data_IF_097433534267
#
_entry.id   IF_097433534267
#
_cell.length_a   1.000
_cell.length_b   1.000
_cell.length_c   1.000
_cell.angle_alpha   90.00
_cell.angle_beta   90.00
_cell.angle_gamma   90.00
#
_symmetry.space_group_name_H-M   'P 1'
#
loop_
_entity.id
_entity.type
_entity.pdbx_description
1 polymer ?
#
# COMPACT_ATOMS: atom_id res chain seq x y z
N UNK A 1 -9.56 -27.77 -11.08
CA UNK A 1 -8.61 -27.08 -11.84
C UNK A 1 -7.82 -25.97 -11.56
N UNK A 2 -6.69 -25.99 -11.11
CA UNK A 2 -6.23 -24.89 -10.65
C UNK A 2 -5.90 -23.70 -11.30
N UNK A 3 -6.93 -22.98 -11.39
CA UNK A 3 -7.19 -21.50 -11.97
C UNK A 3 -6.18 -20.17 -11.33
N UNK A 4 -5.23 -20.37 -10.85
CA UNK A 4 -4.70 -18.89 -9.54
C UNK A 4 -3.09 -19.46 -10.00
N UNK A 5 -2.60 -19.95 -11.03
CA UNK A 5 -1.00 -19.82 -11.06
C UNK A 5 -1.13 -18.18 -12.27
N UNK A 6 -0.45 -17.79 -11.40
CA UNK A 6 0.39 -16.53 -11.85
C UNK A 6 0.67 -16.81 -13.10
N UNK A 7 0.60 -15.09 -13.98
CA UNK A 7 0.99 -15.50 -15.81
C UNK A 7 2.47 -15.58 -15.49
N UNK A 8 3.30 -16.34 -16.43
CA UNK A 8 4.12 -16.25 -16.45
C UNK A 8 4.65 -15.76 -17.83
N UNK A 9 5.62 -14.66 -17.61
CA UNK A 9 5.93 -13.87 -19.46
C UNK A 9 7.50 -13.80 -18.95
N UNK A 10 8.03 -13.73 -20.81
CA UNK A 10 9.19 -13.05 -20.66
C UNK A 10 9.22 -11.05 -20.79
N UNK A 11 10.49 -10.51 -20.30
CA UNK A 11 10.12 -9.62 -20.71
C UNK A 11 9.81 -8.62 -22.38
N UNK A 12 10.31 -9.38 -22.93
CA UNK A 12 9.46 -9.06 -24.19
C UNK A 12 8.15 -9.28 -24.32
N UNK A 13 7.22 -10.18 -23.73
CA UNK A 13 5.89 -10.35 -23.95
C UNK A 13 5.13 -9.12 -23.16
N UNK A 14 5.98 -9.16 -21.93
CA UNK A 14 4.95 -8.14 -20.79
C UNK A 14 5.36 -6.87 -22.06
N UNK A 15 6.42 -6.26 -22.17
CA UNK A 15 6.58 -5.22 -23.09
C UNK A 15 5.30 -4.88 -24.20
N UNK A 16 5.46 -5.73 -24.57
CA UNK A 16 3.99 -6.18 -25.58
C UNK A 16 3.02 -5.97 -25.06
N UNK A 17 2.19 -6.52 -24.23
CA UNK A 17 1.41 -6.35 -23.89
C UNK A 17 0.69 -5.22 -23.25
N UNK A 18 2.13 -4.41 -22.26
CA UNK A 18 1.71 -3.08 -21.73
C UNK A 18 1.40 -1.96 -22.69
N UNK A 19 2.45 -2.17 -23.98
CA UNK A 19 1.71 -1.21 -25.26
C UNK A 19 0.09 -1.48 -25.96
N UNK A 20 -0.10 -2.73 -25.86
CA UNK A 20 -1.14 -2.63 -26.58
C UNK A 20 -2.66 -2.29 -25.23
N UNK A 21 -1.95 -2.65 -24.00
CA UNK A 21 -3.18 -2.30 -23.07
C UNK A 21 -2.72 -0.43 -22.79
N UNK A 22 -2.03 0.11 -23.36
CA UNK A 22 -1.80 1.44 -22.68
C UNK A 22 -2.64 2.49 -23.92
N UNK A 23 -3.60 1.07 -25.11
CA UNK A 23 -3.95 2.06 -26.10
C UNK A 23 -5.85 2.03 -24.98
N UNK A 24 -5.99 1.36 -24.17
CA UNK A 24 -7.39 1.31 -23.32
C UNK A 24 -7.24 2.09 -22.05
N UNK A 25 -5.63 1.70 -21.35
CA UNK A 25 -5.96 2.33 -19.92
C UNK A 25 -5.18 3.28 -19.65
N UNK A 26 -5.28 4.04 -19.00
CA UNK A 26 -4.40 5.64 -18.61
C UNK A 26 -3.44 5.41 -18.53
N UNK A 27 -2.99 4.34 -17.69
CA UNK A 27 -1.86 3.75 -16.97
C UNK A 27 -1.78 2.51 -16.90
N UNK A 28 -0.93 2.21 -17.43
CA UNK A 28 -0.11 0.65 -17.49
C UNK A 28 1.10 1.17 -17.18
N UNK A 29 1.51 0.11 -15.73
CA UNK A 29 2.78 -0.14 -15.28
C UNK A 29 3.12 -1.36 -14.28
N UNK A 30 3.89 -1.66 -14.08
CA UNK A 30 4.55 -2.86 -13.12
C UNK A 30 4.99 -2.29 -11.95
N UNK A 31 4.69 -3.23 -11.08
CA UNK A 31 4.92 -2.84 -9.78
C UNK A 31 6.08 -3.70 -8.74
N UNK A 32 7.01 -3.34 -8.20
CA UNK A 32 7.68 -4.22 -7.33
C UNK A 32 7.20 -3.93 -5.61
N UNK A 33 6.28 -4.96 -5.73
CA UNK A 33 5.62 -4.68 -3.92
C UNK A 33 6.32 -4.43 -2.84
N UNK A 34 7.89 -5.37 -3.01
CA UNK A 34 9.15 -5.30 -2.15
C UNK A 34 9.62 -4.00 -1.90
N UNK A 35 9.72 -3.27 -2.58
CA UNK A 35 10.60 -1.97 -3.02
C UNK A 35 9.57 -1.15 -2.83
N UNK A 36 8.00 -0.95 -2.90
CA UNK A 36 7.37 0.04 -2.98
C UNK A 36 7.78 0.88 -4.34
N UNK A 37 8.17 0.35 -5.38
CA UNK A 37 8.65 1.36 -6.47
C UNK A 37 7.54 0.34 -8.20
N UNK A 38 7.60 1.44 -8.73
CA UNK A 38 7.19 1.05 -10.40
C UNK A 38 8.39 0.65 -11.29
N UNK A 39 8.81 -0.19 -11.85
CA UNK A 39 9.57 -1.02 -12.50
C UNK A 39 9.41 -0.92 -13.76
N UNK A 40 10.64 -0.61 -14.72
CA UNK A 40 10.67 -0.61 -16.32
C UNK A 40 11.55 -1.81 -16.06
N UNK A 41 10.98 -2.53 -17.54
CA UNK A 41 11.53 -3.64 -17.99
C UNK A 41 12.01 -3.90 -19.31
N UNK A 42 13.45 -3.50 -19.69
CA UNK A 42 14.16 -3.42 -20.75
C UNK A 42 14.40 -4.57 -21.08
N UNK A 43 15.19 -4.63 -22.89
CA UNK A 43 15.03 -6.16 -22.97
C UNK A 43 15.90 -6.73 -22.27
N UNK A 44 17.03 -6.47 -21.91
CA UNK A 44 18.16 -6.92 -20.95
C UNK A 44 18.65 -6.68 -19.50
N UNK A 45 17.45 -5.78 -18.71
CA UNK A 45 17.86 -5.17 -17.93
C UNK A 45 16.23 -4.63 -16.88
N UNK A 46 16.09 -5.18 -15.78
CA UNK A 46 14.92 -4.46 -14.66
C UNK A 46 15.37 -3.04 -14.16
N UNK A 47 15.07 -1.78 -14.46
CA UNK A 47 15.12 -0.81 -14.22
C UNK A 47 14.09 -0.28 -12.75
N UNK A 48 14.46 0.21 -12.30
CA UNK A 48 13.47 0.62 -11.25
C UNK A 48 13.45 2.49 -11.36
N UNK A 49 12.49 3.08 -11.73
CA UNK A 49 12.02 4.21 -11.20
C UNK A 49 12.94 4.79 -10.02
N UNK A 50 14.13 5.77 -9.52
CA UNK A 50 14.11 5.39 -7.98
C UNK A 50 13.98 6.43 -7.39
N UNK A 51 13.47 7.46 -8.21
CA UNK A 51 12.73 8.50 -7.83
C UNK A 51 11.34 8.35 -7.31
N UNK A 52 11.03 7.33 -7.92
CA UNK A 52 8.97 7.39 -7.55
C UNK A 52 8.60 6.15 -6.81
N UNK A 53 8.47 6.38 -5.82
CA UNK A 53 7.39 5.54 -5.01
C UNK A 53 5.82 4.99 -6.04
N UNK A 54 5.75 3.84 -5.87
CA UNK A 54 4.12 3.30 -6.45
C UNK A 54 3.10 4.37 -6.26
N UNK A 55 3.27 4.71 -5.05
CA UNK A 55 1.86 5.49 -4.29
C UNK A 55 1.99 7.10 -4.80
N UNK A 56 3.02 7.68 -5.52
CA UNK A 56 3.41 8.94 -5.99
C UNK A 56 2.16 9.88 -7.17
N UNK A 57 1.77 7.86 -7.75
CA UNK A 57 0.74 8.74 -9.14
C UNK A 57 -0.98 8.85 -8.37
N UNK A 58 -1.07 8.45 -6.97
CA UNK A 58 -2.29 8.97 -6.51
C UNK A 58 -2.20 10.07 -5.48
N UNK A 59 -0.97 11.12 -6.08
CA UNK A 59 -0.82 12.05 -5.05
C UNK A 59 -0.92 11.70 -4.08
N UNK A 60 -0.40 11.14 -3.39
CA UNK A 60 -0.15 10.19 -1.79
C UNK A 60 1.64 10.53 -1.06
N UNK A 61 1.16 10.93 -0.30
CA UNK A 61 3.05 11.25 0.59
C UNK A 61 3.04 9.73 1.05
N UNK A 62 2.15 9.14 1.33
CA UNK A 62 2.69 7.95 2.16
C UNK A 62 1.98 6.31 1.32
N UNK A 63 2.26 4.91 1.99
CA UNK A 63 1.44 4.06 1.17
C UNK A 63 0.20 4.15 1.39
N UNK A 64 -0.38 3.49 0.32
CA UNK A 64 -1.89 3.32 0.22
C UNK A 64 -2.45 2.45 0.92
N UNK A 65 -3.51 3.32 1.99
CA UNK A 65 -4.33 2.43 3.07
C UNK A 65 -4.47 1.18 2.38
N UNK A 66 -5.35 0.72 1.77
CA UNK A 66 -5.70 -0.40 0.96
C UNK A 66 -5.27 -0.33 -0.38
N UNK A 67 -3.56 -0.96 -0.51
CA UNK A 67 -2.65 -1.29 -1.22
C UNK A 67 -3.18 -2.76 -1.88
N UNK A 68 -3.82 -2.68 -3.29
CA UNK A 68 -4.76 -3.64 -4.37
C UNK A 68 -3.15 -4.21 -4.71
N UNK A 69 -1.58 -4.15 -4.83
CA UNK A 69 -0.28 -4.68 -5.18
C UNK A 69 -0.17 -5.72 -4.14
N UNK A 70 0.01 -5.21 -3.41
CA UNK A 70 0.06 -6.37 -1.82
C UNK A 70 -1.15 -7.49 -1.62
N UNK A 71 -1.84 -6.90 -1.63
CA UNK A 71 -2.91 -8.02 -1.93
C UNK A 71 -3.00 -8.98 -2.51
N UNK A 72 -2.83 -8.41 -4.04
CA UNK A 72 -2.75 -9.11 -5.10
C UNK A 72 -1.68 -10.38 -5.18
N UNK A 73 0.01 -9.83 -4.89
CA UNK A 73 0.97 -10.46 -4.99
C UNK A 73 0.70 -11.67 -3.67
N UNK A 74 0.92 -11.33 -2.69
CA UNK A 74 -0.04 -12.48 -1.62
C UNK A 74 -0.88 -12.94 -1.69
N UNK A 75 -1.87 -13.44 -2.59
CA UNK A 75 -2.99 -13.92 -3.14
C UNK A 75 -2.79 -14.73 -4.42
N UNK A 76 -1.40 -13.87 -5.36
CA UNK A 76 -1.17 -14.62 -6.59
C UNK A 76 -2.38 -14.32 -7.45
N UNK A 77 -3.33 -13.43 -7.60
CA UNK A 77 -4.11 -13.26 -8.07
C UNK A 77 -4.72 -12.12 -9.09
N UNK A 78 -5.71 -12.05 -9.70
CA UNK A 78 -6.44 -10.81 -9.98
C UNK A 78 -7.39 -9.90 -9.33
N UNK A 79 -6.96 -8.83 -8.93
CA UNK A 79 -8.19 -7.62 -7.95
C UNK A 79 -8.53 -6.78 -8.49
N UNK A 80 -9.56 -5.77 -8.29
CA UNK A 80 -9.86 -4.87 -9.02
C UNK A 80 -10.17 -3.83 -7.80
N UNK A 81 -10.11 -2.80 -7.77
CA UNK A 81 -10.30 -1.77 -6.39
C UNK A 81 -10.82 -0.39 -7.18
N UNK A 82 -11.68 0.54 -6.13
CA UNK A 82 -11.38 2.10 -7.10
C UNK A 82 -10.29 2.98 -5.69
N UNK A 83 -9.99 4.06 -6.84
CA UNK A 83 -8.69 4.51 -6.45
C UNK A 83 -9.96 6.55 -6.57
N UNK A 84 -9.68 6.85 -5.35
CA UNK A 84 -9.85 8.54 -5.80
C UNK A 84 -9.08 9.13 -5.46
N UNK A 85 -9.21 10.28 -6.46
CA UNK A 85 -8.14 11.44 -6.21
C UNK A 85 -8.62 12.95 -6.46
N UNK A 86 -9.17 13.55 -5.56
CA UNK A 86 -9.60 14.90 -5.91
C UNK A 86 -10.87 14.64 -5.97
N UNK A 87 -11.37 15.10 -6.61
CA UNK A 87 -12.68 14.79 -7.78
C UNK A 87 -12.99 13.69 -8.54
N UNK A 88 -11.95 13.32 -9.01
CA UNK A 88 -11.76 11.95 -9.94
C UNK A 88 -11.64 10.34 -9.29
N UNK A 89 -12.17 9.65 -10.12
CA UNK A 89 -12.27 8.28 -9.95
C UNK A 89 -11.72 7.39 -10.69
N UNK A 90 -10.94 6.61 -10.10
CA UNK A 90 -10.01 5.69 -10.99
C UNK A 90 -10.50 3.84 -10.55
N UNK A 91 -10.78 3.55 -11.72
CA UNK A 91 -10.80 1.87 -11.41
C UNK A 91 -9.03 1.09 -12.04
N UNK A 92 -8.74 0.56 -10.68
CA UNK A 92 -7.60 -0.14 -10.81
C UNK A 92 -7.62 -1.77 -10.55
N UNK A 93 -7.66 -2.02 -11.47
CA UNK A 93 -7.22 -4.10 -12.35
C UNK A 93 -5.75 -3.88 -11.60
N UNK A 94 -5.38 -4.92 -10.57
CA UNK A 94 -3.97 -5.37 -10.34
C UNK A 94 -4.32 -7.32 -10.45
N UNK A 95 -2.74 -6.97 -11.54
CA UNK A 95 -2.78 -8.89 -11.83
C UNK A 95 -1.59 -9.03 -11.47
N UNK A 96 -1.57 -10.25 -11.06
CA UNK A 96 0.01 -10.82 -10.37
C UNK A 96 0.67 -11.53 -11.88
N UNK A 97 1.89 -10.99 -11.56
CA UNK A 97 2.52 -11.68 -13.02
C UNK A 97 3.69 -12.17 -12.33
N UNK A 98 4.75 -12.53 -13.26
CA UNK A 98 6.01 -13.67 -12.74
C UNK A 98 6.84 -13.11 -14.49
N UNK A 99 7.48 -12.23 -14.51
CA UNK A 99 8.26 -11.87 -15.43
C UNK A 99 10.15 -12.14 -15.60
N UNK A 100 10.50 -13.60 -16.13
CA UNK A 100 11.65 -14.27 -16.54
C UNK A 100 12.03 -14.14 -14.86
N UNK A 101 11.15 -14.90 -14.14
CA UNK A 101 10.81 -15.36 -12.50
C UNK A 101 11.13 -14.40 -11.84
N UNK A 102 10.96 -13.15 -11.98
CA UNK A 102 10.92 -11.85 -10.87
C UNK A 102 9.21 -11.80 -10.22
N UNK A 103 8.52 -11.93 -9.50
CA UNK A 103 7.44 -11.81 -9.10
C UNK A 103 7.06 -10.44 -8.81
N UNK A 104 6.13 -9.68 -9.80
CA UNK A 104 5.52 -8.07 -9.79
C UNK A 104 4.02 -8.11 -9.94
N UNK A 105 3.70 -6.89 -10.04
CA UNK A 105 2.55 -6.80 -9.81
C UNK A 105 1.97 -6.10 -11.24
N UNK A 106 1.81 -6.71 -12.34
CA UNK A 106 0.45 -5.20 -13.44
C UNK A 106 -0.64 -4.42 -12.71
N UNK A 107 -0.60 -3.79 -12.79
CA UNK A 107 -1.62 -2.34 -12.65
C UNK A 107 -2.27 -1.59 -14.08
N UNK A 108 -3.40 -1.38 -13.76
CA UNK A 108 -4.24 -1.00 -14.78
C UNK A 108 -4.80 -0.39 -14.77
N UNK A 109 -4.54 1.00 -15.18
CA UNK A 109 -5.85 2.14 -14.47
C UNK A 109 -6.16 2.56 -15.50
N UNK A 110 -7.68 2.75 -15.55
CA UNK A 110 -8.70 4.05 -15.99
C UNK A 110 -9.65 4.76 -15.36
N UNK A 111 -9.60 6.10 -15.70
CA UNK A 111 -10.00 7.56 -15.15
C UNK A 111 -11.50 7.23 -15.71
N UNK A 112 -12.68 7.19 -14.62
CA UNK A 112 -14.01 7.07 -15.15
C UNK A 112 -14.17 8.53 -15.17
N UNK A 113 -14.54 9.18 -16.76
CA UNK A 113 -14.70 10.45 -17.10
C UNK A 113 -16.63 10.97 -16.86
N UNK A 114 -17.28 9.68 -16.87
CA UNK A 114 -18.75 10.00 -16.69
C UNK A 114 -18.68 9.99 -15.22
N UNK A 115 -19.54 11.57 -14.70
CA UNK A 115 -19.63 11.57 -13.41
C UNK A 115 -21.25 10.84 -13.36
N UNK A 116 -21.81 10.48 -14.92
CA UNK A 116 -23.30 9.92 -14.94
C UNK A 116 -23.29 8.76 -14.28
N UNK A 117 -22.68 7.45 -14.42
CA UNK A 117 -22.45 6.46 -13.34
C UNK A 117 -22.67 6.23 -11.92
N UNK A 118 -22.37 7.33 -11.38
CA UNK A 118 -22.66 7.16 -10.11
C UNK A 118 -23.63 7.72 -9.22
N UNK A 119 -24.55 8.00 -10.16
CA UNK A 119 -26.03 8.14 -9.41
C UNK A 119 -26.62 9.25 -9.02
N UNK A 120 -27.56 9.25 -7.83
CA UNK A 120 -27.96 10.79 -7.04
C UNK A 120 -26.89 11.40 -5.99
N UNK A 121 -26.41 10.31 -5.80
CA UNK A 121 -25.11 11.04 -4.75
C UNK A 121 -24.27 11.73 -4.68
N UNK A 122 -23.57 11.45 -5.89
CA UNK A 122 -22.30 12.50 -6.20
C UNK A 122 -21.10 11.50 -5.64
N UNK A 123 -20.08 11.75 -6.53
CA UNK A 123 -18.65 11.07 -5.99
C UNK A 123 -18.12 11.61 -4.83
N UNK A 124 -18.58 12.42 -4.32
CA UNK A 124 -18.65 12.99 -2.89
C UNK A 124 -18.41 12.21 -1.66
N UNK A 125 -19.73 12.17 -1.62
CA UNK A 125 -19.88 11.01 -0.94
C UNK A 125 -19.27 9.34 -1.02
N UNK A 126 -19.56 9.23 -1.94
CA UNK A 126 -18.94 7.76 -2.46
C UNK A 126 -17.52 7.98 -1.70
N UNK A 127 -16.46 8.98 -1.91
CA UNK A 127 -15.23 8.77 -1.64
C UNK A 127 -14.79 8.88 -0.12
N UNK A 128 -15.38 9.91 0.24
CA UNK A 128 -15.79 10.06 1.99
C UNK A 128 -16.32 8.68 2.71
N UNK A 129 -17.06 7.80 2.31
CA UNK A 129 -17.63 6.64 2.63
C UNK A 129 -16.31 5.54 2.90
N UNK A 130 -15.81 5.74 1.58
CA UNK A 130 -15.08 4.54 1.51
C UNK A 130 -13.62 4.69 2.21
N UNK A 131 -13.11 6.24 2.01
CA UNK A 131 -11.93 6.59 3.09
C UNK A 131 -12.34 6.42 4.20
N UNK A 132 -13.50 6.62 4.72
CA UNK A 132 -13.75 6.42 6.38
C UNK A 132 -13.62 5.07 6.34
N UNK A 133 -14.16 4.36 5.93
CA UNK A 133 -14.26 2.72 5.76
C UNK A 133 -12.91 1.97 5.53
N UNK A 134 -12.03 2.83 4.80
CA UNK A 134 -10.92 2.31 4.89
C UNK A 134 -10.15 2.68 6.11
N UNK A 135 -9.81 3.57 6.54
CA UNK A 135 -9.49 4.13 7.95
C UNK A 135 -10.24 3.27 9.06
N UNK A 136 -11.24 2.96 9.21
CA UNK A 136 -11.68 1.93 10.33
C UNK A 136 -11.14 0.43 9.97
N UNK A 137 -11.09 0.49 8.76
CA UNK A 137 -10.44 -0.96 8.56
C UNK A 137 -9.13 -1.17 9.28
N UNK A 138 -8.51 0.06 8.75
CA UNK A 138 -6.77 -0.47 9.21
C UNK A 138 -6.22 0.80 9.48
N UNK A 139 -6.84 1.61 10.29
CA UNK A 139 -5.78 2.04 11.26
C UNK A 139 -6.56 2.34 12.61
N UNK A 140 -5.12 2.52 13.44
CA UNK A 140 -6.08 2.89 14.98
C UNK A 140 -7.16 4.01 15.23
N UNK A 141 -7.98 4.00 16.06
CA UNK A 141 -8.62 4.49 16.01
C UNK A 141 -8.03 5.95 17.04
N UNK A 142 -7.29 5.50 17.51
CA UNK A 142 -6.60 6.53 19.19
C UNK A 142 -5.76 7.34 18.58
N UNK A 143 -4.62 6.74 17.79
CA UNK A 143 -3.43 7.19 17.21
C UNK A 143 -2.90 7.34 15.96
N UNK A 144 -4.02 7.15 14.95
CA UNK A 144 -4.06 6.93 13.41
C UNK A 144 -2.29 5.68 12.43
N UNK A 145 -2.05 5.23 13.87
CA UNK A 145 -1.34 4.23 13.21
C UNK A 145 -1.73 2.90 12.62
N UNK A 146 -1.31 2.20 11.24
CA UNK A 146 -1.55 1.15 11.44
C UNK A 146 -1.83 -0.44 12.10
N UNK A 147 -3.40 -0.67 12.21
CA UNK A 147 -3.53 -1.75 13.55
C UNK A 147 -3.37 -2.83 12.99
N UNK A 148 -3.75 -4.11 13.75
CA UNK A 148 -2.75 -4.81 13.61
C UNK A 148 -4.02 -5.88 11.94
N UNK A 149 -4.73 -5.20 11.84
CA UNK A 149 -5.55 -6.04 10.55
C UNK A 149 -4.75 -5.71 9.30
N UNK A 150 -3.69 -4.79 9.13
CA UNK A 150 -3.20 -4.30 8.29
C UNK A 150 -2.45 -4.55 8.09
N UNK A 151 -1.25 -5.32 9.43
CA UNK A 151 -0.33 -6.08 9.11
C UNK A 151 -0.37 -7.83 8.22
N UNK A 152 -1.51 -8.49 8.91
CA UNK A 152 -2.13 -9.49 8.87
C UNK A 152 -2.47 -9.70 7.27
N UNK A 153 -3.17 -8.33 6.87
CA UNK A 153 -3.53 -8.72 5.20
C UNK A 153 -2.71 -7.86 4.32
N UNK A 154 -1.66 -6.89 4.57
CA UNK A 154 -0.82 -6.19 3.46
C UNK A 154 0.42 -6.41 3.75
N UNK A 155 1.03 -6.81 5.31
CA UNK A 155 2.42 -6.82 4.91
C UNK A 155 2.83 -8.27 5.35
N UNK A 156 2.04 -8.97 6.25
CA UNK A 156 2.60 -10.69 6.21
C UNK A 156 3.04 -11.39 5.27
N UNK A 157 2.85 -11.04 4.27
CA UNK A 157 2.91 -12.16 3.01
C UNK A 157 3.84 -11.43 2.18
N UNK A 158 4.52 -10.04 2.64
CA UNK A 158 5.78 -9.75 1.75
C UNK A 158 7.10 -10.32 2.07
N UNK A 159 7.41 -11.47 1.06
CA UNK A 159 8.69 -12.05 1.37
C UNK A 159 10.21 -11.10 1.81
N UNK A 160 10.13 -9.89 1.42
CA UNK A 160 11.08 -8.61 2.03
C UNK A 160 10.71 -7.87 2.40
N UNK A 161 10.24 -8.10 3.89
CA UNK A 161 10.68 -6.90 4.75
C UNK A 161 12.02 -6.09 4.90
N UNK A 162 12.33 -5.02 5.15
CA UNK A 162 14.11 -5.46 5.30
C UNK A 162 13.99 -5.24 6.84
N UNK A 163 13.71 -4.27 7.88
CA UNK A 163 14.01 -4.34 9.21
C UNK A 163 12.65 -3.71 9.76
N UNK A 164 12.44 -4.62 10.95
CA UNK A 164 10.74 -4.36 11.76
C UNK A 164 11.73 -4.32 12.86
N UNK A 165 10.98 -2.79 13.55
CA UNK A 165 11.29 -2.01 15.13
C UNK A 165 10.16 -2.49 15.82
N UNK A 166 10.78 -3.30 17.07
CA UNK A 166 9.03 -3.22 18.11
C UNK A 166 9.39 -2.20 19.05
N UNK A 167 8.00 -1.40 19.29
CA UNK A 167 9.10 -0.21 20.33
C UNK A 167 7.61 -0.61 21.33
N UNK A 168 8.14 -0.72 23.05
CA UNK A 168 7.44 -0.91 23.60
C UNK A 168 7.17 0.32 24.68
N UNK A 169 6.14 0.66 25.62
CA UNK A 169 6.18 1.99 26.23
C UNK A 169 6.48 1.58 27.87
N UNK A 170 7.63 1.40 28.33
CA UNK A 170 7.86 1.07 29.96
C UNK A 170 6.50 1.91 31.01
N UNK A 171 6.38 1.15 31.79
CA UNK A 171 5.49 1.76 32.86
C UNK A 171 4.33 2.43 32.53
N UNK A 172 3.78 2.03 31.16
CA UNK A 172 2.97 2.51 31.09
C UNK A 172 1.15 2.42 31.68
N UNK A 173 1.47 1.10 32.64
CA UNK A 173 0.40 1.27 33.45
C UNK A 173 0.75 2.18 34.69
N UNK A 174 1.74 2.74 34.91
CA UNK A 174 1.63 3.30 36.09
C UNK A 174 1.43 4.91 35.79
N UNK A 175 1.45 5.10 34.37
CA UNK A 175 1.19 6.47 33.96
C UNK A 175 -0.48 6.44 33.83
N UNK A 176 -0.96 5.49 33.33
CA UNK A 176 -2.55 5.13 33.50
C UNK A 176 -2.89 5.47 35.12
N UNK A 177 -2.52 4.65 35.93
CA UNK A 177 -2.64 4.54 37.47
C UNK A 177 -2.28 6.09 37.95
N UNK A 178 -1.20 6.40 38.35
CA UNK A 178 -0.67 7.97 38.05
C UNK A 178 -1.79 9.27 37.87
N UNK A 179 -1.96 9.17 36.37
CA UNK A 179 -2.45 9.83 35.93
C UNK A 179 -3.90 10.16 34.65
N UNK A 180 -3.99 8.87 35.12
CA UNK A 180 -5.29 8.40 34.40
C UNK A 180 -5.14 8.04 33.07
N UNK A 181 -6.45 7.64 32.36
CA UNK A 181 -6.49 7.24 31.14
C UNK A 181 -6.23 8.13 29.96
N UNK A 182 -6.65 9.23 30.09
CA UNK A 182 -6.52 10.30 29.18
C UNK A 182 -5.06 11.01 29.23
N UNK A 183 -4.08 10.77 30.49
CA UNK A 183 -2.60 11.03 29.89
C UNK A 183 -1.91 9.85 29.53
N UNK A 184 -2.50 8.41 29.25
CA UNK A 184 -2.13 7.51 28.99
C UNK A 184 -2.14 7.66 27.08
N UNK A 185 -3.41 7.65 26.91
CA UNK A 185 -3.90 7.89 25.54
C UNK A 185 -2.85 9.09 24.99
N UNK A 186 -2.75 9.94 25.67
CA UNK A 186 -2.24 11.68 25.04
C UNK A 186 -0.72 11.32 24.55
N UNK A 187 -0.05 10.23 25.47
CA UNK A 187 1.65 9.39 25.53
C UNK A 187 1.45 8.78 24.49
N UNK A 188 0.21 8.27 23.73
CA UNK A 188 0.12 7.02 23.24
C UNK A 188 0.17 7.80 21.57
N UNK A 189 -0.21 8.57 21.65
CA UNK A 189 -0.59 9.59 20.50
C UNK A 189 0.40 10.47 19.87
N UNK A 190 1.65 10.62 21.65
CA UNK A 190 2.58 11.76 21.21
C UNK A 190 3.52 10.90 20.22
N UNK A 191 3.63 9.50 21.31
CA UNK A 191 5.11 8.71 20.40
C UNK A 191 4.49 8.90 19.42
N UNK A 192 3.24 7.98 18.67
CA UNK A 192 3.19 7.69 17.20
C UNK A 192 3.33 8.97 16.35
N UNK A 193 3.24 10.13 17.11
CA UNK A 193 3.48 11.50 16.06
C UNK A 193 5.00 11.90 15.86
N UNK A 194 5.88 10.98 16.99
CA UNK A 194 7.23 11.20 17.01
C UNK A 194 7.54 9.94 16.10
N UNK A 195 7.08 9.28 15.87
CA UNK A 195 7.61 8.15 14.91
C UNK A 195 7.40 8.88 13.60
N UNK A 196 6.20 9.05 13.25
CA UNK A 196 5.70 9.58 11.82
C UNK A 196 6.75 10.63 11.52
N UNK A 197 6.95 11.37 12.45
CA UNK A 197 8.17 12.41 12.12
C UNK A 197 9.31 12.08 11.93
N UNK A 198 9.90 11.07 11.74
CA UNK A 198 11.43 10.50 11.96
C UNK A 198 11.38 8.70 11.05
N UNK A 199 10.53 9.25 10.65
CA UNK A 199 10.57 7.70 9.53
C UNK A 199 10.04 8.20 8.49
N UNK A 200 10.20 7.48 7.23
CA UNK A 200 9.98 7.75 5.72
C UNK A 200 9.16 7.64 5.19
N UNK A 201 8.62 7.91 4.00
CA UNK A 201 6.92 7.82 3.81
C UNK A 201 6.31 6.57 3.14
N UNK A 202 7.60 5.42 2.97
CA UNK A 202 7.20 4.39 2.63
C UNK A 202 7.76 3.00 3.77
N UNK A 203 7.99 3.81 5.36
CA UNK A 203 8.15 3.33 6.21
C UNK A 203 6.61 2.72 6.46
N UNK A 204 6.01 1.52 7.35
CA UNK A 204 4.80 1.71 7.82
C UNK A 204 4.96 1.62 9.53
N UNK A 205 3.95 2.40 10.19
CA UNK A 205 4.15 2.94 11.71
C UNK A 205 3.07 1.63 11.76
N UNK A 206 3.09 0.73 12.64
CA UNK A 206 1.86 0.25 13.04
C UNK A 206 1.82 -0.50 14.97
N UNK A 207 0.16 -0.07 15.11
CA UNK A 207 -0.24 -0.73 16.27
C UNK A 207 -0.54 -1.43 16.77
N UNK A 208 0.12 -2.19 17.12
CA UNK A 208 0.07 -4.31 17.26
C UNK A 208 -0.60 -4.80 18.32
N UNK A 209 -0.69 -3.89 19.57
CA UNK A 209 -1.28 -4.06 21.06
C UNK A 209 -1.58 -3.16 21.61
N UNK A 210 -2.58 -3.11 22.73
CA UNK A 210 -2.41 -1.31 23.57
C UNK A 210 -1.74 -0.61 23.78
N UNK A 211 0.18 -1.24 23.82
CA UNK A 211 1.26 -0.48 23.94
C UNK A 211 2.24 -0.60 23.36
N UNK A 212 2.41 -1.55 22.25
CA UNK A 212 3.03 -2.40 21.49
C UNK A 212 2.97 -1.65 19.98
N UNK A 213 4.19 -0.69 19.60
CA UNK A 213 4.59 -0.34 18.28
C UNK A 213 4.92 -1.18 17.70
N UNK A 214 5.08 -1.44 15.81
CA UNK A 214 6.35 -2.19 15.08
C UNK A 214 6.50 -0.74 14.34
N UNK A 215 7.56 -0.77 14.22
CA UNK A 215 8.25 0.08 12.57
C UNK A 215 8.41 -1.16 11.45
N UNK A 216 8.30 -0.78 10.56
CA UNK A 216 8.49 -1.72 9.50
C UNK A 216 9.03 -0.91 8.46
N UNK A 217 10.14 -1.18 8.44
CA UNK A 217 12.01 -0.62 7.17
C UNK A 217 11.38 -1.02 5.99
N UNK A 218 10.85 -0.28 4.94
CA UNK A 218 11.40 -1.14 3.80
C UNK A 218 13.01 -1.21 3.45
N UNK A 219 13.36 -2.65 2.90
CA UNK A 219 14.59 -2.36 2.82
C UNK A 219 15.97 -2.07 1.07
N UNK A 220 16.46 -0.99 1.68
CA UNK A 220 17.77 -0.41 0.68
C UNK A 220 18.33 -1.30 0.49
N UNK A 221 18.78 -1.92 -0.75
CA UNK A 221 20.04 -2.78 -0.80
C UNK A 221 21.14 -1.44 -1.24
N UNK A 222 21.33 -0.80 -0.30
CA UNK A 222 22.78 -0.44 -0.59
C UNK A 222 23.65 -1.53 -1.15
N UNK A 223 24.36 -0.84 -2.97
CA UNK A 223 25.00 -1.47 -3.33
C UNK A 223 26.48 -0.89 -2.87
N UNK A 224 27.29 -1.16 -2.39
CA UNK A 224 28.43 -1.17 -2.22
C UNK A 224 29.41 -1.38 -3.28
#
# INVERSE_FOLDING_TARGET
MDKDKGVFMTAREVNMEIEMLKTVFDIVRLVDVSRTAPVNIGLDDCSYEAEHKCFAVWNKGRRCENCISAKVFARKNKMTKFEFVNDDIYQVIAKYVVIDGTPLVMEMVFKMTDKIFLGAYGSGFLIDKISRFNRELYEDPLTGARNRRYFEEQLKSLDKMGAIAMIDVDNFKQINDSYGHVAGDAALCTIVRTIFEHVRADDVVLRYGAVSYTHLRAHETSAH
#
